data_IF_940050176909
#
_entry.id   IF_940050176909
#
_cell.length_a   1.000
_cell.length_b   1.000
_cell.length_c   1.000
_cell.angle_alpha   90.00
_cell.angle_beta   90.00
_cell.angle_gamma   90.00
#
_symmetry.space_group_name_H-M   'P 1'
#
loop_
_entity.id
_entity.type
_entity.pdbx_description
1 polymer ?
#
# COMPACT_ATOMS: atom_id res chain seq x y z
N UNK A 1 -8.80 -0.56 -22.55
CA UNK A 1 -8.35 0.93 -22.51
C UNK A 1 -7.73 0.96 -20.91
N UNK A 2 -6.70 0.59 -20.00
CA UNK A 2 -6.26 0.51 -18.56
C UNK A 2 -6.82 1.70 -17.75
N UNK A 3 -7.09 1.61 -16.36
CA UNK A 3 -7.11 2.91 -15.60
C UNK A 3 -6.29 3.30 -15.49
N UNK A 4 -6.16 4.34 -15.68
CA UNK A 4 -4.57 5.20 -15.10
C UNK A 4 -4.67 5.17 -13.49
N UNK A 5 -3.54 4.76 -13.01
CA UNK A 5 -3.42 5.08 -11.55
C UNK A 5 -2.74 6.02 -10.83
N UNK A 6 -3.24 6.73 -9.43
CA UNK A 6 -2.36 7.66 -9.80
C UNK A 6 -1.79 7.32 -7.95
N UNK A 7 -0.74 7.45 -7.13
CA UNK A 7 0.10 6.97 -5.81
C UNK A 7 0.21 8.51 -4.98
N UNK A 8 0.14 8.85 -3.33
CA UNK A 8 1.25 9.51 -2.94
C UNK A 8 2.43 9.64 -2.64
N UNK A 9 3.36 9.47 -3.00
CA UNK A 9 4.72 9.19 -2.76
C UNK A 9 4.87 10.63 -1.43
N UNK A 10 6.01 9.56 -0.34
CA UNK A 10 6.37 10.46 0.75
C UNK A 10 7.42 10.22 -0.02
N UNK A 11 8.24 11.72 0.13
CA UNK A 11 9.63 11.96 -0.41
C UNK A 11 10.47 12.25 0.94
N UNK A 12 11.83 12.05 1.22
CA UNK A 12 12.80 13.06 2.07
C UNK A 12 12.67 14.24 2.75
N UNK A 13 11.79 15.24 1.85
CA UNK A 13 11.24 16.19 2.65
C UNK A 13 10.07 16.63 2.47
N UNK A 14 9.29 16.02 3.37
CA UNK A 14 7.96 16.55 4.12
C UNK A 14 7.00 16.53 2.80
N UNK A 15 7.21 15.93 1.97
CA UNK A 15 6.49 16.79 0.58
C UNK A 15 5.97 15.63 0.09
N UNK A 16 4.26 15.43 0.12
CA UNK A 16 3.55 14.27 -0.14
C UNK A 16 3.32 14.33 -1.83
N UNK A 17 3.51 14.06 -2.53
CA UNK A 17 3.46 14.69 -3.95
C UNK A 17 2.30 13.79 -4.64
N UNK A 18 1.41 13.73 -5.69
CA UNK A 18 0.63 12.88 -6.49
C UNK A 18 1.80 12.45 -7.32
N UNK A 19 1.65 11.27 -7.86
CA UNK A 19 2.33 11.06 -8.69
C UNK A 19 1.52 9.48 -9.99
N UNK A 20 1.20 9.81 -11.02
CA UNK A 20 0.47 9.44 -12.18
C UNK A 20 -0.02 10.49 -13.26
N UNK A 21 -0.81 10.11 -13.85
CA UNK A 21 -1.44 8.68 -14.21
C UNK A 21 0.11 7.17 -14.49
N UNK A 22 -0.09 6.05 -14.11
CA UNK A 22 0.84 5.14 -14.08
C UNK A 22 -0.18 3.89 -14.59
N UNK A 23 0.51 3.13 -15.65
CA UNK A 23 -0.73 1.91 -16.31
C UNK A 23 -0.80 1.04 -14.49
N UNK A 24 -1.49 -0.07 -14.91
CA UNK A 24 -1.30 -0.84 -13.68
C UNK A 24 -1.11 -1.70 -13.62
N UNK A 25 -0.07 -2.59 -14.46
CA UNK A 25 1.34 -2.94 -14.36
C UNK A 25 2.49 -2.46 -13.66
N UNK A 26 2.94 -1.40 -14.17
CA UNK A 26 3.69 -0.24 -13.19
C UNK A 26 3.33 0.16 -11.90
N UNK A 27 1.97 0.18 -12.02
CA UNK A 27 1.45 -0.25 -9.91
C UNK A 27 2.21 -0.97 -9.20
N UNK A 28 1.74 -1.91 -10.13
CA UNK A 28 2.08 -3.65 -9.12
C UNK A 28 4.00 -3.54 -9.37
N UNK A 29 4.76 -3.60 -10.51
CA UNK A 29 5.99 -3.70 -10.13
C UNK A 29 6.57 -2.82 -9.33
N UNK A 30 5.78 -1.46 -8.73
CA UNK A 30 6.39 -0.51 -7.25
C UNK A 30 5.98 -1.24 -6.46
N UNK A 31 4.84 -2.20 -6.01
CA UNK A 31 4.40 -2.43 -5.02
C UNK A 31 5.34 -3.84 -5.01
N UNK A 32 5.99 -4.62 -5.55
CA UNK A 32 6.68 -5.64 -5.57
C UNK A 32 7.97 -5.24 -5.33
N UNK A 33 8.45 -3.79 -5.64
CA UNK A 33 9.94 -3.24 -5.48
C UNK A 33 9.22 -2.92 -3.86
N UNK A 34 8.88 -2.88 -3.32
CA UNK A 34 8.78 -2.11 -1.89
C UNK A 34 8.23 -0.37 -1.72
N UNK A 35 8.00 0.19 -3.08
CA UNK A 35 8.01 1.35 -3.68
C UNK A 35 6.64 1.93 -2.79
N UNK A 36 5.78 1.45 -2.92
CA UNK A 36 4.31 1.57 -2.55
C UNK A 36 4.21 -0.06 -1.02
N UNK A 37 4.37 1.20 -0.34
CA UNK A 37 3.61 0.42 1.28
C UNK A 37 1.69 -0.02 0.89
N UNK A 38 1.29 -0.46 1.99
CA UNK A 38 0.06 -1.07 2.20
C UNK A 38 -0.82 0.27 2.71
N UNK A 39 0.30 1.49 3.48
CA UNK A 39 -0.75 2.76 3.63
C UNK A 39 -0.47 3.93 2.90
N UNK A 40 0.04 3.69 1.26
CA UNK A 40 0.23 4.50 0.40
C UNK A 40 -1.12 4.96 -0.49
N UNK A 41 -1.82 5.88 -0.31
CA UNK A 41 -2.97 6.43 -0.71
C UNK A 41 -2.81 6.22 -2.62
N UNK A 42 -3.85 5.58 -3.00
CA UNK A 42 -3.63 5.17 -4.46
C UNK A 42 -5.36 6.00 -4.70
N UNK A 43 -5.27 6.25 -5.86
CA UNK A 43 -6.61 6.55 -6.70
C UNK A 43 -6.64 6.22 -8.35
N UNK A 44 -7.71 5.68 -8.82
CA UNK A 44 -7.84 5.57 -9.30
C UNK A 44 -9.71 5.77 -10.38
N UNK A 45 -9.79 5.66 -11.31
CA UNK A 45 -11.54 5.47 -11.61
C UNK A 45 -12.21 3.90 -11.33
N UNK A 46 -11.20 3.25 -10.81
CA UNK A 46 -11.37 1.45 -10.21
C UNK A 46 -11.85 1.79 -8.94
N UNK A 47 -11.36 3.22 -7.88
CA UNK A 47 -12.13 3.59 -6.46
C UNK A 47 -12.94 4.74 -6.77
N UNK A 48 -13.22 5.12 -7.77
CA UNK A 48 -14.19 6.33 -7.66
C UNK A 48 -13.63 7.56 -7.73
N UNK A 49 -12.50 7.84 -7.99
CA UNK A 49 -11.79 8.58 -7.73
C UNK A 49 -11.55 8.99 -6.37
N UNK A 50 -11.83 8.16 -5.75
CA UNK A 50 -11.24 8.44 -4.42
C UNK A 50 -10.02 8.03 -3.84
N UNK A 51 -9.23 9.10 -3.14
CA UNK A 51 -7.40 8.26 -2.29
C UNK A 51 -7.99 7.24 -1.23
N UNK A 52 -8.06 6.44 -1.76
CA UNK A 52 -7.77 4.98 -0.85
C UNK A 52 -6.71 4.20 -0.20
N UNK A 53 -6.39 3.67 1.12
CA UNK A 53 -4.57 3.21 1.21
C UNK A 53 -4.71 1.88 0.13
N UNK A 54 -3.22 1.54 0.21
CA UNK A 54 -3.16 0.13 -0.95
C UNK A 54 -3.96 -1.01 -0.04
N UNK A 55 -3.74 -1.02 1.11
CA UNK A 55 -3.88 -2.47 2.06
C UNK A 55 -6.08 -2.19 1.76
N UNK A 56 -6.64 -1.21 1.89
CA UNK A 56 -8.00 -1.64 1.05
C UNK A 56 -8.38 -1.99 -0.42
N UNK A 57 -7.30 -2.01 -1.17
CA UNK A 57 -7.41 -3.07 -2.00
C UNK A 57 -7.19 -4.08 -2.90
N UNK A 58 -7.69 -4.95 -2.53
CA UNK A 58 -8.06 -6.89 -2.23
C UNK A 58 -6.86 -6.61 -3.09
N UNK A 59 -6.79 -7.27 -5.00
CA UNK A 59 -5.74 -7.55 -5.24
C UNK A 59 -4.19 -6.86 -4.88
N UNK A 60 -4.24 -5.90 -4.84
CA UNK A 60 -2.66 -5.38 -4.51
C UNK A 60 -2.04 -5.79 -3.16
N UNK A 61 -3.16 -5.62 -1.89
CA UNK A 61 -2.48 -6.43 -0.82
C UNK A 61 -2.30 -7.49 -0.47
N UNK A 62 -3.11 -8.61 -1.63
CA UNK A 62 -2.65 -10.19 -1.72
C UNK A 62 -1.58 -10.58 -2.54
N UNK A 63 -0.85 -9.69 -3.20
CA UNK A 63 0.43 -9.27 -3.93
C UNK A 63 1.30 -9.02 -2.99
N UNK A 64 1.44 -7.72 -2.16
CA UNK A 64 2.28 -7.38 -1.65
C UNK A 64 2.69 -8.30 -0.14
N UNK A 65 1.30 -9.23 0.20
CA UNK A 65 1.84 -10.36 1.08
C UNK A 65 2.56 -11.36 0.84
N UNK A 66 2.41 -11.64 -0.86
CA UNK A 66 3.42 -12.48 -1.24
C UNK A 66 4.31 -12.09 -1.86
N UNK A 67 4.98 -10.87 -1.82
CA UNK A 67 6.30 -10.28 -2.13
C UNK A 67 7.22 -10.05 -1.27
N UNK A 68 6.41 -9.84 0.14
CA UNK A 68 7.07 -9.14 1.16
C UNK A 68 6.54 -10.06 2.07
N UNK A 69 6.75 -11.28 2.80
CA UNK A 69 5.99 -12.33 3.26
C UNK A 69 6.84 -11.70 5.08
N UNK A 70 7.92 -11.36 5.10
CA UNK A 70 8.60 -10.73 6.30
C UNK A 70 7.83 -9.51 7.11
N UNK A 71 6.84 -8.64 5.93
CA UNK A 71 6.05 -7.67 7.15
C UNK A 71 4.98 -7.98 7.39
N UNK A 72 4.53 -9.77 6.98
CA UNK A 72 3.25 -9.81 7.41
C UNK A 72 3.66 -11.08 8.70
N UNK A 73 5.05 -11.49 8.83
CA UNK A 73 5.33 -12.11 9.78
C UNK A 73 5.61 -11.22 11.16
N UNK A 74 5.64 -10.08 10.86
CA UNK A 74 6.11 -9.39 11.95
C UNK A 74 4.64 -8.41 12.69
N UNK A 75 3.50 -8.49 12.17
CA UNK A 75 2.06 -8.33 12.36
C UNK A 75 1.79 -9.16 13.30
N UNK A 76 1.92 -10.83 13.46
CA UNK A 76 1.20 -11.40 13.98
C UNK A 76 2.07 -11.68 15.25
N UNK A 77 3.52 -11.04 15.44
CA UNK A 77 4.27 -10.92 16.63
C UNK A 77 4.05 -9.59 17.71
N UNK A 78 2.24 -8.95 17.70
CA UNK A 78 2.51 -8.24 18.36
C UNK A 78 2.39 -9.02 19.58
N UNK A 79 2.69 -8.84 20.92
CA UNK A 79 2.92 -9.44 22.35
C UNK A 79 1.22 -8.72 22.80
N UNK A 80 0.55 -9.77 22.80
CA UNK A 80 -0.61 -9.34 24.09
C UNK A 80 -0.29 -8.37 25.40
N UNK A 81 -1.40 -7.78 25.77
CA UNK A 81 -0.64 -7.41 27.00
C UNK A 81 -0.60 -7.91 27.82
N UNK A 82 -0.03 -8.61 29.05
CA UNK A 82 -0.13 -9.66 29.48
C UNK A 82 -0.68 -8.71 30.96
N UNK A 83 -2.56 -8.94 30.97
CA UNK A 83 -3.01 -8.18 32.11
C UNK A 83 -2.11 -8.64 33.61
N UNK A 84 -1.18 -7.92 33.78
CA UNK A 84 -0.92 -8.08 35.02
C UNK A 84 -1.82 -7.47 36.02
N UNK A 85 -3.31 -7.91 36.48
CA UNK A 85 -3.51 -7.30 37.80
C UNK A 85 -3.05 -7.98 39.38
N UNK A 86 -2.41 -6.92 39.82
CA UNK A 86 -1.97 -7.49 41.46
C UNK A 86 -3.59 -7.77 42.01
#
# INVERSE_FOLDING_TARGET
MGAGWYYMASGWIRKTRRIGPISEADLLVRIDEGKISPETLLQSSKTKSKWVPMKAIGPAIKRWNKTHPDDVVIKERKPKPEEHRE
#
